data_IF_291803885465
#
_entry.id   IF_291803885465
#
_cell.length_a   1.000
_cell.length_b   1.000
_cell.length_c   1.000
_cell.angle_alpha   90.00
_cell.angle_beta   90.00
_cell.angle_gamma   90.00
#
_symmetry.space_group_name_H-M   'P 1'
#
loop_
_entity.id
_entity.type
_entity.pdbx_description
1 polymer ?
#
# COMPACT_ATOMS: atom_id res chain seq x y z
N UNK A 1 2.26 28.75 -43.00
CA UNK A 1 3.19 27.65 -44.25
C UNK A 1 3.50 26.05 -42.65
N UNK A 2 3.40 25.23 -43.68
CA UNK A 2 3.37 24.00 -42.58
C UNK A 2 4.09 22.90 -43.51
N UNK A 3 5.04 21.87 -42.95
CA UNK A 3 5.73 20.69 -43.62
C UNK A 3 4.71 19.55 -43.76
N UNK A 4 4.23 19.42 -44.33
CA UNK A 4 3.59 17.81 -45.28
C UNK A 4 4.48 16.80 -45.08
N UNK A 5 4.23 15.50 -44.51
CA UNK A 5 5.04 14.23 -44.87
C UNK A 5 4.52 12.95 -45.36
N UNK A 6 4.36 13.15 -46.53
CA UNK A 6 3.40 11.98 -47.25
C UNK A 6 4.45 10.58 -47.28
N UNK A 7 3.63 9.96 -46.57
CA UNK A 7 4.10 8.57 -46.90
C UNK A 7 4.48 8.00 -48.41
N UNK A 8 5.18 7.42 -48.98
CA UNK A 8 5.36 6.37 -50.34
C UNK A 8 5.47 5.20 -49.76
N UNK A 9 4.91 4.26 -51.11
CA UNK A 9 5.07 2.59 -50.58
C UNK A 9 5.87 1.78 -50.45
N UNK A 10 7.18 2.55 -51.24
CA UNK A 10 8.18 1.67 -52.21
C UNK A 10 9.61 2.87 -52.05
N UNK A 11 9.70 3.81 -51.09
CA UNK A 11 10.52 4.83 -51.51
C UNK A 11 10.42 5.62 -50.10
N UNK A 12 11.37 6.46 -49.76
CA UNK A 12 11.39 7.30 -48.60
C UNK A 12 10.20 8.36 -48.71
N UNK A 13 9.74 8.57 -47.70
CA UNK A 13 8.49 10.01 -47.47
C UNK A 13 8.92 11.04 -48.11
N UNK A 14 7.29 11.45 -49.12
CA UNK A 14 7.78 13.12 -49.66
C UNK A 14 7.68 14.10 -48.40
N UNK A 15 8.40 14.93 -48.43
CA UNK A 15 8.44 15.80 -47.31
C UNK A 15 8.32 17.39 -48.01
N UNK A 16 7.68 18.05 -47.80
CA UNK A 16 6.87 18.88 -49.01
C UNK A 16 6.36 20.63 -47.92
N UNK A 17 7.20 21.65 -48.36
CA UNK A 17 6.44 22.68 -47.56
C UNK A 17 5.30 23.34 -48.17
N UNK A 18 4.34 23.31 -47.78
CA UNK A 18 3.41 24.15 -48.25
C UNK A 18 2.29 25.08 -47.24
N UNK A 19 1.63 25.39 -47.96
CA UNK A 19 0.86 26.79 -47.18
C UNK A 19 -0.69 26.14 -47.56
N UNK A 20 -1.87 26.76 -46.74
CA UNK A 20 -2.85 26.79 -47.23
C UNK A 20 -3.58 28.45 -47.41
N UNK A 21 -4.13 28.87 -48.39
CA UNK A 21 -4.45 30.06 -48.98
C UNK A 21 -6.64 29.59 -49.23
N UNK A 22 -6.94 30.43 -48.98
CA UNK A 22 -7.96 30.61 -49.76
C UNK A 22 -8.61 31.08 -51.26
N UNK A 23 -8.92 30.78 -52.35
CA UNK A 23 -9.21 31.16 -53.24
C UNK A 23 -10.47 31.93 -53.27
N UNK A 24 -10.94 32.52 -54.93
CA UNK A 24 -11.89 33.91 -54.76
C UNK A 24 -13.36 33.06 -54.77
N UNK A 25 -13.38 31.72 -54.32
CA UNK A 25 -14.55 30.95 -54.14
C UNK A 25 -14.85 30.56 -52.55
N UNK A 26 -13.85 31.51 -51.78
CA UNK A 26 -13.47 30.98 -50.28
C UNK A 26 -13.20 29.70 -49.82
N UNK A 27 -12.91 28.89 -50.90
CA UNK A 27 -12.08 27.43 -50.65
C UNK A 27 -10.55 26.91 -50.18
N UNK A 28 -10.52 26.65 -49.22
CA UNK A 28 -9.27 26.34 -48.95
C UNK A 28 -8.48 25.05 -49.72
N UNK A 29 -7.36 25.94 -50.07
CA UNK A 29 -6.36 25.17 -50.90
C UNK A 29 -4.97 25.64 -50.57
N UNK A 30 -4.52 24.08 -50.68
CA UNK A 30 -2.62 24.08 -50.69
C UNK A 30 -2.22 24.15 -51.75
N UNK A 31 -1.13 24.87 -51.50
CA UNK A 31 -0.39 25.53 -52.63
C UNK A 31 1.39 24.74 -52.19
N UNK A 32 2.30 24.17 -52.97
CA UNK A 32 3.49 23.06 -52.76
C UNK A 32 4.69 24.26 -52.97
N UNK A 33 5.42 25.09 -51.89
CA UNK A 33 6.09 26.12 -51.75
C UNK A 33 7.31 25.09 -52.17
N UNK A 34 8.02 23.86 -51.80
CA UNK A 34 9.12 23.66 -51.62
C UNK A 34 8.97 22.04 -51.62
N UNK A 35 9.86 21.06 -52.27
CA UNK A 35 10.02 20.15 -51.77
C UNK A 35 11.56 19.84 -51.20
N UNK A 36 11.26 19.42 -50.00
CA UNK A 36 12.38 19.33 -48.84
C UNK A 36 12.54 17.29 -48.53
N UNK A 37 12.06 16.61 -49.59
CA UNK A 37 12.72 14.79 -49.94
C UNK A 37 14.08 14.71 -49.54
N UNK A 38 14.65 15.69 -49.61
CA UNK A 38 16.93 15.70 -49.44
C UNK A 38 16.59 15.28 -47.92
N UNK A 39 15.61 16.32 -47.12
CA UNK A 39 15.67 16.06 -45.65
C UNK A 39 15.56 14.97 -45.05
N UNK A 40 16.41 14.50 -43.78
CA UNK A 40 16.28 13.26 -42.92
C UNK A 40 14.61 13.56 -42.42
N UNK A 41 13.99 12.96 -41.80
CA UNK A 41 12.83 12.92 -41.27
C UNK A 41 13.06 13.67 -39.47
N UNK A 42 14.24 13.47 -39.01
CA UNK A 42 14.30 13.78 -37.67
C UNK A 42 14.81 15.88 -38.11
N UNK A 43 15.15 16.37 -39.35
CA UNK A 43 15.07 17.72 -39.99
C UNK A 43 13.68 18.02 -40.56
N UNK A 44 13.01 17.09 -40.78
CA UNK A 44 11.65 17.61 -41.05
C UNK A 44 10.48 17.55 -40.03
N UNK A 45 10.99 16.69 -38.91
CA UNK A 45 10.06 17.33 -37.31
C UNK A 45 10.89 18.50 -36.77
N UNK A 46 12.17 18.99 -36.87
CA UNK A 46 12.83 19.89 -36.33
C UNK A 46 11.92 21.09 -37.05
N UNK A 47 12.13 21.23 -38.23
CA UNK A 47 11.44 22.13 -39.09
C UNK A 47 10.18 22.84 -39.08
N UNK A 48 8.77 21.21 -38.70
CA UNK A 48 7.98 21.19 -38.27
C UNK A 48 7.39 21.69 -37.11
N UNK A 49 8.27 21.61 -36.06
CA UNK A 49 8.52 22.07 -34.45
C UNK A 49 8.37 23.86 -34.82
N UNK A 50 9.68 24.27 -35.76
CA UNK A 50 9.94 25.82 -35.54
C UNK A 50 8.46 27.06 -36.44
N UNK A 51 7.95 25.55 -37.02
CA UNK A 51 7.00 26.16 -37.91
C UNK A 51 5.46 26.60 -37.13
N UNK A 52 5.22 25.72 -36.69
CA UNK A 52 4.32 25.53 -35.85
C UNK A 52 4.47 26.72 -34.46
N UNK A 53 5.73 27.49 -34.02
CA UNK A 53 5.84 28.71 -32.91
C UNK A 53 6.62 27.59 -31.95
N UNK A 54 7.09 26.45 -32.03
CA UNK A 54 7.88 25.54 -30.78
C UNK A 54 9.41 25.90 -30.97
N UNK A 55 10.03 25.29 -30.05
CA UNK A 55 11.66 25.99 -30.13
C UNK A 55 11.96 24.83 -30.45
N UNK A 56 13.52 24.68 -31.21
CA UNK A 56 14.16 23.36 -31.05
C UNK A 56 15.63 24.33 -30.68
N UNK A 57 15.94 23.38 -29.62
CA UNK A 57 17.67 23.19 -28.79
C UNK A 57 18.75 22.54 -29.94
N UNK A 58 20.01 22.99 -29.73
CA UNK A 58 20.93 22.25 -30.25
C UNK A 58 21.62 21.18 -29.24
N UNK A 59 21.29 21.50 -28.07
CA UNK A 59 21.83 20.97 -26.64
C UNK A 59 20.97 19.58 -26.67
N UNK A 60 21.79 18.28 -26.45
CA UNK A 60 21.39 17.54 -26.15
C UNK A 60 19.97 17.49 -25.13
N UNK A 61 18.84 16.50 -25.18
CA UNK A 61 17.92 16.34 -24.41
C UNK A 61 18.48 16.48 -22.59
N UNK A 62 19.48 15.65 -22.69
CA UNK A 62 20.06 15.87 -21.12
C UNK A 62 20.18 17.01 -20.61
N UNK A 63 21.25 17.90 -21.27
CA UNK A 63 21.86 19.13 -21.32
C UNK A 63 21.10 20.38 -21.35
N UNK A 64 19.33 19.95 -21.40
CA UNK A 64 17.85 20.64 -21.12
C UNK A 64 17.59 20.99 -19.93
N UNK A 65 18.18 19.93 -19.05
CA UNK A 65 17.55 19.59 -18.12
C UNK A 65 18.32 19.52 -16.70
N UNK A 66 18.14 20.42 -16.11
CA UNK A 66 19.13 20.44 -14.72
C UNK A 66 17.70 19.36 -13.11
N UNK A 67 19.06 18.61 -12.92
CA UNK A 67 18.43 17.59 -11.75
C UNK A 67 18.64 18.20 -10.41
N UNK A 68 17.28 19.16 -10.46
CA UNK A 68 17.09 19.64 -8.91
C UNK A 68 17.46 18.78 -7.56
N UNK A 69 16.49 17.56 -7.72
CA UNK A 69 16.38 16.99 -6.10
C UNK A 69 16.01 15.18 -6.86
N UNK A 70 16.70 14.22 -6.60
CA UNK A 70 16.97 13.07 -6.73
C UNK A 70 16.44 12.43 -5.17
N UNK A 71 14.53 11.28 -5.30
CA UNK A 71 14.33 10.97 -4.41
C UNK A 71 13.79 9.76 -4.55
N UNK A 72 13.91 8.75 -3.79
CA UNK A 72 14.09 7.38 -3.54
C UNK A 72 12.07 7.06 -4.12
N UNK A 73 11.41 7.07 -5.74
CA UNK A 73 10.06 7.02 -5.79
C UNK A 73 9.69 5.84 -6.05
N UNK A 74 10.35 4.95 -7.04
CA UNK A 74 9.82 3.68 -7.53
C UNK A 74 8.99 2.42 -6.84
N UNK A 75 9.89 2.47 -5.71
CA UNK A 75 9.41 0.78 -4.79
C UNK A 75 8.36 1.61 -4.04
N UNK A 76 8.20 3.25 -3.86
CA UNK A 76 6.96 3.63 -2.91
C UNK A 76 6.16 3.49 -3.97
N UNK A 77 6.16 3.48 -4.83
CA UNK A 77 4.53 4.15 -6.38
C UNK A 77 4.47 2.43 -6.71
N UNK A 78 5.72 1.35 -5.90
CA UNK A 78 4.61 -0.28 -6.56
C UNK A 78 4.31 -0.57 -5.25
N UNK A 79 4.30 -0.61 -4.07
CA UNK A 79 4.13 -0.73 -2.49
C UNK A 79 1.94 0.08 -2.47
N UNK A 80 2.68 1.31 -3.06
CA UNK A 80 1.40 2.21 -3.18
C UNK A 80 0.32 1.65 -4.30
N UNK A 81 0.72 1.14 -5.43
CA UNK A 81 0.00 0.54 -6.59
C UNK A 81 -0.61 -0.79 -5.71
N UNK A 82 0.28 -1.41 -5.26
CA UNK A 82 -0.30 -3.17 -4.60
C UNK A 82 -1.48 -2.53 -3.60
N UNK A 83 -1.16 -1.57 -2.88
CA UNK A 83 -2.20 -1.52 -1.52
C UNK A 83 -3.73 -0.87 -1.93
N UNK A 84 -3.63 0.38 -3.56
CA UNK A 84 -4.61 0.65 -4.08
C UNK A 84 -5.31 -0.78 -4.65
N UNK A 85 -4.55 -1.18 -5.14
CA UNK A 85 -5.24 -2.98 -5.97
C UNK A 85 -6.16 -3.92 -4.72
N UNK A 86 -5.17 -3.86 -3.96
CA UNK A 86 -5.76 -4.77 -2.36
C UNK A 86 -7.10 -4.14 -2.12
N UNK A 87 -7.50 -2.78 -2.11
CA UNK A 87 -8.23 -1.66 -1.83
C UNK A 87 -8.02 -1.76 0.18
N UNK A 88 -6.79 -1.61 0.52
CA UNK A 88 -6.34 -1.25 2.02
C UNK A 88 -7.29 -0.19 2.05
N UNK A 89 -6.68 0.89 1.60
CA UNK A 89 -7.47 2.09 2.05
C UNK A 89 -9.18 2.24 2.46
N UNK A 90 -9.63 1.39 1.84
CA UNK A 90 -11.07 1.29 2.32
C UNK A 90 -11.34 0.43 3.39
N UNK A 91 -10.29 -0.66 3.52
CA UNK A 91 -10.02 -1.48 4.94
C UNK A 91 -10.20 -0.76 6.09
N UNK A 92 -9.32 0.33 5.90
CA UNK A 92 -9.39 1.04 6.94
C UNK A 92 -10.66 1.84 7.71
N UNK A 93 -10.58 2.64 6.32
CA UNK A 93 -11.87 3.67 6.55
C UNK A 93 -12.32 4.14 5.41
N UNK A 94 -13.37 4.63 5.94
CA UNK A 94 -14.28 5.46 4.72
C UNK A 94 -13.95 6.77 4.74
N UNK A 95 -13.73 7.67 3.62
CA UNK A 95 -13.42 8.75 3.14
C UNK A 95 -11.54 9.54 3.94
N UNK A 96 -10.83 10.26 3.30
CA UNK A 96 -9.87 10.42 3.18
C UNK A 96 -9.60 11.09 4.57
N UNK A 97 -8.51 11.11 5.14
CA UNK A 97 -8.43 11.31 6.71
C UNK A 97 -6.88 11.09 6.95
N UNK A 98 -6.57 12.41 7.83
CA UNK A 98 -4.70 12.32 8.24
C UNK A 98 -4.82 10.56 9.24
N UNK A 99 -5.58 10.65 9.72
CA UNK A 99 -5.40 9.67 10.56
C UNK A 99 -5.37 7.81 9.93
N UNK A 100 -6.01 8.38 8.89
CA UNK A 100 -6.34 6.93 7.85
C UNK A 100 -5.03 7.40 6.60
N UNK A 101 -4.41 8.11 6.38
CA UNK A 101 -2.81 8.60 5.75
C UNK A 101 -1.89 8.18 6.57
N UNK A 102 -1.92 7.95 7.79
CA UNK A 102 -0.95 7.80 8.36
C UNK A 102 -0.46 6.61 9.25
N UNK A 103 -1.74 6.24 9.43
CA UNK A 103 -1.82 4.67 9.36
C UNK A 103 -1.65 3.75 8.11
N UNK A 104 -1.91 4.54 6.81
CA UNK A 104 -1.26 3.76 5.57
C UNK A 104 0.02 3.79 5.75
N UNK A 105 0.27 5.29 6.04
CA UNK A 105 1.96 5.62 6.11
C UNK A 105 3.02 4.80 7.04
N UNK A 106 1.93 4.23 7.98
CA UNK A 106 2.83 3.30 9.01
C UNK A 106 2.43 1.43 8.56
N UNK A 107 1.70 1.38 7.60
CA UNK A 107 1.60 0.07 7.11
C UNK A 107 3.07 -0.27 5.74
N UNK A 108 2.89 0.99 5.14
CA UNK A 108 3.59 0.64 4.03
C UNK A 108 4.95 1.10 3.95
N UNK A 109 5.22 2.36 5.51
CA UNK A 109 6.85 2.15 5.62
C UNK A 109 6.86 0.86 6.88
N UNK A 110 6.62 0.22 7.39
CA UNK A 110 7.07 -1.23 7.85
C UNK A 110 7.35 -2.39 6.72
N UNK A 111 7.09 -2.11 5.35
CA UNK A 111 7.10 -2.85 4.38
C UNK A 111 8.43 -2.56 3.60
N UNK A 112 8.66 -1.02 3.51
CA UNK A 112 9.94 -0.31 2.43
C UNK A 112 11.07 0.00 3.41
N UNK A 113 10.89 0.10 5.23
CA UNK A 113 11.52 1.14 5.89
C UNK A 113 11.75 -0.17 7.16
N UNK A 114 11.97 -1.39 7.25
CA UNK A 114 11.70 -1.94 8.50
C UNK A 114 12.65 -1.64 9.69
N UNK A 115 12.58 -0.90 10.45
CA UNK A 115 13.25 -0.50 11.43
C UNK A 115 11.87 -0.10 12.81
N UNK A 116 13.10 0.64 13.58
CA UNK A 116 12.20 1.23 14.51
C UNK A 116 11.07 2.32 14.42
N UNK A 117 10.20 3.37 15.24
CA UNK A 117 9.41 3.80 14.65
C UNK A 117 10.56 5.18 14.44
N UNK A 118 11.01 5.72 15.15
CA UNK A 118 12.19 7.03 15.42
C UNK A 118 12.80 6.63 13.87
N UNK A 119 13.39 5.70 13.73
CA UNK A 119 14.06 5.29 12.22
C UNK A 119 13.34 5.43 10.87
N UNK A 120 11.98 5.09 10.83
CA UNK A 120 10.82 5.29 10.28
C UNK A 120 10.37 6.91 10.26
N UNK A 121 10.35 7.47 11.06
CA UNK A 121 9.95 8.87 11.08
C UNK A 121 11.17 10.00 10.91
N UNK A 122 12.42 9.73 10.92
CA UNK A 122 13.35 10.19 10.33
C UNK A 122 13.48 10.27 8.80
N UNK A 123 13.48 8.99 8.03
CA UNK A 123 12.93 8.96 6.70
C UNK A 123 11.69 9.62 6.02
N UNK A 124 11.19 9.61 7.06
CA UNK A 124 9.65 10.51 6.21
C UNK A 124 10.05 11.58 6.47
N UNK A 125 10.56 12.64 7.52
CA UNK A 125 10.78 13.77 7.38
C UNK A 125 12.03 14.57 6.48
N UNK A 126 12.49 13.34 6.20
CA UNK A 126 13.64 13.90 5.14
C UNK A 126 13.82 13.56 3.68
N UNK A 127 14.25 13.86 2.71
CA UNK A 127 14.23 14.10 1.37
C UNK A 127 14.36 12.62 0.59
N UNK A 128 14.41 11.55 1.36
CA UNK A 128 14.91 10.44 0.70
C UNK A 128 14.36 9.36 0.14
N UNK A 129 13.16 9.69 0.49
CA UNK A 129 11.58 8.85 -0.02
C UNK A 129 10.47 9.94 -0.40
N UNK A 130 9.95 9.77 -1.77
CA UNK A 130 8.75 10.69 -2.18
C UNK A 130 7.24 10.00 -0.70
N UNK A 131 7.17 9.12 0.58
CA UNK A 131 5.95 8.24 0.35
C UNK A 131 5.32 9.10 1.15
N UNK A 132 6.23 10.25 1.72
CA UNK A 132 5.41 11.56 2.36
C UNK A 132 4.17 12.37 1.98
N UNK A 133 4.83 12.74 0.67
CA UNK A 133 4.67 13.59 -0.53
C UNK A 133 3.02 12.98 -1.13
N UNK A 134 3.36 11.53 -1.63
CA UNK A 134 2.06 10.71 -1.76
C UNK A 134 1.41 10.19 -1.32
N UNK A 135 1.24 10.47 0.22
CA UNK A 135 0.37 10.06 1.21
C UNK A 135 -0.47 11.28 2.08
N UNK A 136 0.63 12.88 1.40
CA UNK A 136 0.09 14.03 1.71
C UNK A 136 0.07 14.06 3.10
N UNK A 137 1.28 13.92 3.84
CA UNK A 137 1.02 13.50 4.93
C UNK A 137 2.00 14.89 5.57
N UNK A 138 1.43 15.35 7.06
CA UNK A 138 2.28 16.77 7.44
C UNK A 138 3.63 16.50 7.34
N UNK A 139 3.99 17.91 6.87
CA UNK A 139 5.06 18.07 7.39
C UNK A 139 6.23 17.91 8.55
N UNK A 140 5.79 18.08 9.38
CA UNK A 140 5.91 17.40 10.62
C UNK A 140 6.02 16.53 11.57
N UNK A 141 5.47 15.71 10.36
CA UNK A 141 5.18 13.98 10.19
C UNK A 141 6.39 13.25 11.81
N UNK A 142 5.89 12.82 12.61
CA UNK A 142 7.12 12.47 13.87
C UNK A 142 7.09 11.12 14.30
N UNK A 143 7.45 10.79 15.26
CA UNK A 143 7.00 9.85 16.09
C UNK A 143 5.59 9.44 16.77
N UNK A 144 4.96 10.61 17.51
CA UNK A 144 4.04 10.33 18.23
C UNK A 144 2.82 10.37 16.36
N UNK A 145 2.90 11.00 15.62
CA UNK A 145 2.09 10.92 14.78
C UNK A 145 1.75 9.26 14.60
N UNK A 146 3.03 8.40 14.65
CA UNK A 146 2.95 7.28 14.40
C UNK A 146 2.45 6.52 15.30
N UNK A 147 2.34 6.86 17.20
CA UNK A 147 1.72 6.02 18.33
C UNK A 147 0.35 6.53 17.74
N UNK A 148 -0.04 7.53 17.37
CA UNK A 148 -1.72 7.77 17.22
C UNK A 148 -2.46 7.19 16.19
N UNK A 149 -1.75 7.09 14.93
CA UNK A 149 -1.77 6.04 13.61
C UNK A 149 -2.17 4.78 14.43
N UNK A 150 -1.45 4.29 14.89
CA UNK A 150 -1.35 2.98 16.03
C UNK A 150 -2.92 2.59 17.05
N UNK A 151 -2.61 3.80 17.80
CA UNK A 151 -3.81 4.12 18.66
C UNK A 151 -5.14 4.33 17.70
N UNK A 152 -5.23 4.64 16.90
CA UNK A 152 -6.05 4.73 15.82
C UNK A 152 -6.74 3.10 15.07
N UNK A 153 -5.76 2.69 14.45
CA UNK A 153 -5.99 1.24 14.44
C UNK A 153 -6.33 0.25 15.13
N UNK A 154 -5.88 0.06 17.00
CA UNK A 154 -6.29 -0.61 17.69
C UNK A 154 -7.83 -0.23 18.15
N UNK A 155 -7.95 1.03 17.85
CA UNK A 155 -9.89 0.90 17.71
C UNK A 155 -10.32 0.73 17.08
N UNK A 156 -9.82 0.20 15.57
CA UNK A 156 -10.56 -0.02 14.56
C UNK A 156 -10.75 -1.35 14.08
N UNK A 157 -9.57 -2.40 15.03
CA UNK A 157 -9.86 -3.24 14.96
C UNK A 157 -10.86 -4.63 14.45
N UNK A 158 -11.73 -4.51 15.28
CA UNK A 158 -12.74 -5.36 14.84
C UNK A 158 -13.84 -5.03 13.88
N UNK A 159 -13.79 -3.84 13.15
CA UNK A 159 -14.46 -3.00 12.04
C UNK A 159 -13.54 -3.81 11.02
N UNK A 160 -12.12 -3.71 11.19
CA UNK A 160 -11.38 -3.92 10.15
C UNK A 160 -11.33 -5.48 9.83
N UNK A 161 -11.35 -6.41 11.16
CA UNK A 161 -11.49 -7.68 11.07
C UNK A 161 -12.23 -8.05 10.80
N UNK A 162 -13.85 -7.68 11.07
CA UNK A 162 -14.77 -7.96 10.10
C UNK A 162 -15.11 -8.15 8.60
N UNK A 163 -14.75 -6.65 8.15
CA UNK A 163 -14.35 -6.30 6.68
C UNK A 163 -13.76 -7.30 5.55
N UNK A 164 -12.45 -7.43 6.71
CA UNK A 164 -11.52 -8.78 6.03
C UNK A 164 -12.41 -9.94 5.93
N UNK A 165 -12.61 -10.26 7.12
CA UNK A 165 -13.59 -11.63 7.13
C UNK A 165 -14.43 -11.37 6.49
N UNK A 166 -15.62 -10.62 5.85
CA UNK A 166 -16.60 -10.65 4.87
C UNK A 166 -16.03 -10.97 3.36
N UNK A 167 -14.91 -10.22 3.09
CA UNK A 167 -14.09 -10.47 2.07
C UNK A 167 -13.69 -12.07 1.78
N UNK A 168 -13.45 -12.78 2.56
CA UNK A 168 -12.12 -13.68 2.55
C UNK A 168 -13.29 -15.12 3.02
N UNK A 169 -14.04 -15.03 4.12
CA UNK A 169 -15.00 -16.34 4.56
C UNK A 169 -16.48 -16.44 3.80
N UNK A 170 -17.14 -17.32 3.66
CA UNK A 170 -18.30 -17.80 3.13
C UNK A 170 -18.29 -18.70 3.63
N UNK A 171 -19.97 -18.64 4.40
CA UNK A 171 -20.49 -20.00 5.02
C UNK A 171 -19.75 -21.22 4.92
N UNK A 172 -19.76 -22.22 5.38
CA UNK A 172 -18.82 -23.27 5.39
C UNK A 172 -17.47 -23.60 4.85
N UNK A 173 -16.79 -22.51 4.67
CA UNK A 173 -15.19 -22.40 4.79
C UNK A 173 -14.59 -23.29 5.74
N UNK A 174 -14.00 -24.05 5.69
CA UNK A 174 -12.80 -24.59 6.43
C UNK A 174 -11.94 -23.44 7.03
N UNK A 175 -11.57 -22.74 7.83
CA UNK A 175 -10.97 -22.16 8.57
C UNK A 175 -9.36 -23.09 9.82
N UNK A 176 -8.58 -23.20 9.12
CA UNK A 176 -7.50 -23.84 9.65
C UNK A 176 -7.05 -22.83 11.50
N UNK A 177 -6.53 -23.39 12.25
CA UNK A 177 -5.83 -22.73 13.19
C UNK A 177 -4.81 -23.77 14.24
N UNK A 178 -3.94 -22.68 14.33
CA UNK A 178 -2.44 -23.58 15.25
C UNK A 178 -3.06 -22.56 16.46
N UNK A 179 -2.45 -23.86 17.47
CA UNK A 179 -2.08 -23.03 19.02
C UNK A 179 -0.81 -23.29 19.21
N UNK A 180 -0.07 -21.98 19.14
CA UNK A 180 1.18 -22.25 19.85
C UNK A 180 1.18 -21.71 21.13
N UNK A 181 2.24 -22.21 21.94
CA UNK A 181 2.15 -21.63 23.45
C UNK A 181 3.57 -21.07 24.27
N UNK A 182 3.85 -19.75 24.28
CA UNK A 182 5.27 -19.41 24.77
C UNK A 182 4.98 -19.31 26.11
N UNK A 183 6.32 -19.62 26.63
CA UNK A 183 6.32 -19.79 28.10
C UNK A 183 7.91 -18.23 28.66
N UNK A 184 7.64 -17.60 30.02
CA UNK A 184 8.03 -16.97 30.34
C UNK A 184 9.13 -17.54 31.84
N UNK A 185 10.43 -17.49 31.80
CA UNK A 185 11.14 -18.02 32.76
C UNK A 185 11.47 -16.64 33.70
N UNK A 186 11.41 -15.23 33.63
CA UNK A 186 11.95 -14.29 34.27
C UNK A 186 10.69 -14.21 34.99
N UNK A 187 11.01 -13.45 36.49
CA UNK A 187 10.33 -13.05 37.35
C UNK A 187 9.96 -11.59 37.81
N UNK A 188 10.15 -10.62 36.56
CA UNK A 188 9.95 -9.30 36.78
C UNK A 188 9.22 -8.85 36.08
N UNK A 189 8.60 -9.55 35.21
CA UNK A 189 7.59 -8.87 34.11
C UNK A 189 6.31 -8.61 34.74
N UNK A 190 4.90 -7.24 35.37
CA UNK A 190 4.34 -7.22 35.72
C UNK A 190 2.67 -7.98 34.75
N UNK A 191 3.14 -8.04 33.42
CA UNK A 191 2.08 -8.65 32.32
C UNK A 191 1.77 -10.34 32.66
N UNK A 192 2.62 -10.93 33.31
CA UNK A 192 2.63 -11.91 33.34
C UNK A 192 1.91 -12.50 34.42
N UNK A 193 0.78 -13.76 34.10
CA UNK A 193 0.31 -14.16 35.18
C UNK A 193 0.59 -15.80 35.16
N UNK A 194 0.76 -16.49 36.54
CA UNK A 194 0.64 -18.27 36.53
C UNK A 194 -0.60 -18.85 35.68
N UNK A 195 0.37 -20.32 35.21
CA UNK A 195 -0.74 -21.15 35.22
C UNK A 195 -0.13 -22.21 33.82
N UNK A 196 -1.57 -23.05 33.95
CA UNK A 196 -0.79 -24.36 32.90
C UNK A 196 -0.52 -24.07 31.30
N UNK A 197 0.61 -24.57 30.96
CA UNK A 197 0.57 -24.53 29.46
C UNK A 197 -0.36 -25.56 28.74
N UNK A 198 -0.37 -25.62 27.35
CA UNK A 198 -0.79 -26.41 26.19
C UNK A 198 -1.19 -27.86 26.85
N UNK A 199 0.05 -28.15 26.94
CA UNK A 199 0.00 -29.79 27.34
C UNK A 199 -0.47 -29.67 29.17
N UNK A 200 -0.76 -29.28 29.73
CA UNK A 200 -0.99 -29.02 31.48
C UNK A 200 -0.22 -29.45 31.97
N UNK A 201 0.94 -29.41 31.72
CA UNK A 201 2.37 -29.22 32.47
C UNK A 201 2.43 -27.79 33.10
N UNK A 202 2.40 -27.52 34.42
CA UNK A 202 3.07 -26.78 35.81
C UNK A 202 4.09 -25.70 35.52
N UNK A 203 4.46 -24.99 34.44
CA UNK A 203 5.91 -24.53 34.67
C UNK A 203 5.85 -23.15 34.43
N UNK A 204 5.94 -22.05 35.62
CA UNK A 204 6.23 -21.24 35.34
C UNK A 204 5.28 -20.32 34.87
N UNK A 205 5.60 -18.60 35.36
CA UNK A 205 4.86 -17.22 34.81
C UNK A 205 4.30 -17.30 33.40
N UNK A 206 3.21 -17.27 32.96
CA UNK A 206 3.09 -17.77 31.63
C UNK A 206 1.69 -16.46 31.04
N UNK A 207 2.13 -15.70 29.71
CA UNK A 207 1.50 -14.89 28.79
C UNK A 207 1.32 -15.86 28.00
N UNK A 208 0.07 -16.56 27.55
CA UNK A 208 -0.98 -17.12 26.61
C UNK A 208 -0.84 -16.06 25.40
N UNK A 209 -0.23 -16.08 24.24
CA UNK A 209 -0.80 -16.13 22.86
C UNK A 209 -1.28 -17.15 22.26
N UNK A 210 -2.40 -17.46 21.62
CA UNK A 210 -2.85 -18.53 20.53
C UNK A 210 -2.79 -17.45 19.22
N UNK A 211 -1.94 -18.05 18.27
CA UNK A 211 -2.06 -17.45 16.89
C UNK A 211 -2.82 -18.65 16.22
N UNK A 212 -3.43 -17.88 14.92
CA UNK A 212 -4.02 -18.65 14.63
C UNK A 212 -3.79 -18.12 12.92
N UNK A 213 -3.99 -18.74 12.48
CA UNK A 213 -3.23 -18.74 10.70
C UNK A 213 -4.35 -19.38 9.97
N UNK A 214 -5.11 -18.62 9.13
CA UNK A 214 -6.31 -19.24 8.38
C UNK A 214 -5.98 -19.25 6.95
N UNK A 215 -6.26 -20.40 6.22
CA UNK A 215 -6.43 -20.05 5.07
C UNK A 215 -7.97 -20.05 3.91
N UNK A 216 -8.08 -18.93 3.33
CA UNK A 216 -8.96 -19.07 2.53
C UNK A 216 -8.48 -20.06 1.11
N UNK A 217 -10.24 -19.99 0.07
CA UNK A 217 -10.26 -20.73 -1.09
C UNK A 217 -9.07 -20.55 -1.81
N UNK A 218 -8.04 -19.39 -2.02
CA UNK A 218 -7.70 -19.11 -2.79
C UNK A 218 -5.79 -19.09 -2.47
N UNK A 219 -5.73 -20.35 -0.94
CA UNK A 219 -4.31 -21.05 -0.33
C UNK A 219 -3.86 -19.64 0.28
N UNK A 220 -4.25 -18.26 0.31
CA UNK A 220 -3.85 -16.94 0.58
C UNK A 220 -3.76 -16.91 2.22
N UNK A 221 -2.81 -16.83 2.73
CA UNK A 221 -2.84 -16.51 4.35
C UNK A 221 -3.88 -15.20 4.72
N UNK A 222 -5.05 -15.85 5.23
CA UNK A 222 -5.66 -14.69 5.25
C UNK A 222 -5.33 -14.03 6.93
N UNK A 223 -4.44 -13.69 7.33
CA UNK A 223 -3.91 -12.67 8.37
C UNK A 223 -4.07 -13.20 9.84
N UNK A 224 -2.95 -12.85 10.53
CA UNK A 224 -3.19 -13.60 11.89
C UNK A 224 -3.67 -12.75 12.70
N UNK A 225 -4.07 -13.72 13.65
CA UNK A 225 -5.52 -13.36 14.78
C UNK A 225 -4.71 -14.22 16.05
N UNK A 226 -5.05 -12.92 17.05
CA UNK A 226 -4.66 -13.78 18.54
C UNK A 226 -6.13 -13.33 18.90
N UNK A 227 -6.59 -14.58 19.94
CA UNK A 227 -7.81 -15.09 20.52
C UNK A 227 -7.33 -15.16 22.48
N UNK A 228 -8.50 -15.20 23.22
CA UNK A 228 -8.39 -15.43 24.77
C UNK A 228 -9.48 -16.03 24.79
N UNK A 229 -9.76 -17.33 25.19
CA UNK A 229 -10.65 -17.97 25.93
C UNK A 229 -10.12 -19.52 26.33
N UNK A 230 -10.70 -20.10 27.63
CA UNK A 230 -10.49 -21.67 27.77
C UNK A 230 -11.05 -22.65 26.62
N UNK A 231 -10.49 -22.94 25.56
CA UNK A 231 -10.83 -23.98 25.25
C UNK A 231 -10.16 -25.25 25.39
N UNK A 232 -10.80 -26.52 25.54
CA UNK A 232 -10.54 -27.83 26.16
C UNK A 232 -9.24 -28.49 24.90
N UNK A 233 -8.27 -28.62 25.06
CA UNK A 233 -6.55 -28.63 24.87
C UNK A 233 -6.13 -29.22 23.38
N UNK A 234 -7.58 -30.80 23.54
CA UNK A 234 -7.20 -31.71 22.50
C UNK A 234 -7.55 -31.57 20.89
N UNK A 235 -6.55 -31.69 20.13
CA UNK A 235 -6.57 -31.87 18.74
C UNK A 235 -6.40 -30.53 17.80
N UNK A 236 -5.66 -30.52 16.56
CA UNK A 236 -5.90 -29.97 15.33
C UNK A 236 -7.54 -30.51 14.88
N UNK A 237 -8.39 -29.30 14.89
CA UNK A 237 -9.95 -29.67 14.65
C UNK A 237 -10.06 -28.64 13.72
N UNK A 238 -10.64 -29.31 12.46
CA UNK A 238 -11.99 -28.39 11.27
C UNK A 238 -13.01 -27.80 12.21
N UNK A 239 -13.10 -26.80 12.52
CA UNK A 239 -14.10 -26.73 12.88
C UNK A 239 -15.19 -26.04 11.67
N UNK A 240 -16.25 -26.79 11.01
CA UNK A 240 -17.66 -26.24 10.39
C UNK A 240 -18.25 -25.02 11.49
N UNK A 241 -17.95 -23.57 11.04
CA UNK A 241 -18.58 -22.83 11.78
C UNK A 241 -20.30 -22.85 11.33
N UNK A 242 -21.08 -23.03 12.39
CA UNK A 242 -22.68 -22.83 12.15
C UNK A 242 -22.61 -21.27 12.05
N UNK A 243 -23.32 -20.89 11.18
CA UNK A 243 -23.99 -19.18 11.37
C UNK A 243 -22.55 -18.63 11.79
N UNK A 244 -22.00 -17.37 11.05
CA UNK A 244 -20.79 -16.84 11.27
C UNK A 244 -21.44 -15.30 12.16
N UNK A 245 -21.89 -15.08 13.57
CA UNK A 245 -22.13 -14.10 14.24
C UNK A 245 -20.81 -13.84 14.62
N UNK A 246 -20.54 -12.67 14.19
CA UNK A 246 -18.99 -12.03 14.38
C UNK A 246 -18.35 -11.58 16.09
N UNK A 247 -19.46 -12.20 16.75
CA UNK A 247 -19.29 -11.52 18.32
C UNK A 247 -18.43 -12.48 19.05
N UNK A 248 -18.14 -14.05 18.91
CA UNK A 248 -17.66 -14.92 19.56
C UNK A 248 -16.14 -15.57 19.26
N UNK A 249 -15.54 -14.71 17.85
CA UNK A 249 -14.29 -14.85 17.14
C UNK A 249 -13.37 -13.78 17.83
N UNK A 250 -13.28 -12.96 18.83
CA UNK A 250 -12.63 -11.70 18.93
C UNK A 250 -13.08 -11.06 20.14
N UNK A 251 -11.63 -11.55 21.21
CA UNK A 251 -11.34 -10.60 22.34
C UNK A 251 -10.01 -10.47 22.41
N UNK A 252 -9.51 -9.23 22.56
CA UNK A 252 -8.26 -8.64 22.95
C UNK A 252 -8.76 -8.10 24.44
N UNK A 253 -8.33 -8.16 25.23
CA UNK A 253 -9.03 -7.41 26.62
C UNK A 253 -8.03 -6.19 27.14
N UNK A 254 -9.23 -5.67 27.32
CA UNK A 254 -8.38 -3.92 27.96
C UNK A 254 -8.28 -4.18 29.63
N UNK A 255 -7.37 -3.08 30.29
CA UNK A 255 -6.54 -3.76 31.29
C UNK A 255 -7.30 -3.76 32.67
N UNK A 256 -8.41 -3.42 32.40
CA UNK A 256 -9.73 -3.56 33.58
C UNK A 256 -10.22 -4.61 33.84
N UNK A 257 -10.20 -5.84 33.50
CA UNK A 257 -11.29 -6.89 33.76
C UNK A 257 -10.85 -7.55 35.25
N UNK A 258 -11.27 -7.28 36.36
CA UNK A 258 -11.01 -7.53 37.58
C UNK A 258 -11.79 -9.25 37.53
N UNK A 259 -10.41 -9.98 37.09
CA UNK A 259 -11.09 -11.35 37.64
C UNK A 259 -10.97 -11.68 39.00
N UNK A 260 -12.25 -11.70 39.66
CA UNK A 260 -12.76 -12.46 40.60
C UNK A 260 -11.94 -13.69 41.02
N UNK A 261 -10.74 -13.50 41.60
CA UNK A 261 -10.48 -14.93 42.38
C UNK A 261 -11.16 -15.78 43.12
N UNK A 262 -11.19 -16.84 43.26
CA UNK A 262 -12.10 -17.18 44.71
C UNK A 262 -11.13 -17.36 45.75
N UNK A 263 -11.29 -17.34 46.66
CA UNK A 263 -10.14 -17.62 47.93
C UNK A 263 -10.04 -18.95 48.18
N UNK A 264 -8.44 -19.85 47.52
CA UNK A 264 -8.23 -21.22 48.04
C UNK A 264 -7.01 -20.93 49.03
N UNK A 265 -7.45 -21.34 50.02
CA UNK A 265 -6.75 -21.39 50.63
C UNK A 265 -5.74 -22.24 51.22
N UNK A 266 -4.84 -21.86 51.37
CA UNK A 266 -3.51 -23.41 51.71
C UNK A 266 -2.83 -23.64 50.84
#
# INVERSE_FOLDING_TARGET
MYIDIVPNRDSPPAILLRESYRDENGRVKKRTLCNLSCLSLEQAHKMRAILWGGHVTEQALEDCFEVIESSAHGHVAAILGVVAQLNVPSLLGRGDSANRRNALATIVGRLLFPGSKLAFSRQISGTQTTLAQELSLAEDFDENDIYEAMRWFWNRQEEIESRLAKRHFQDGCVVLYDLSSTWYEGSRCPLIAFGHNRDGTWRGSRLRSSLRTRCSKRSSPGGRIRWRGRNDPTRRRTRRLPNARTTDLWCIPSPDCSLNCPDSHA
#
